data_IF_193071039781
#
_entry.id   IF_193071039781
#
_cell.length_a   1.000
_cell.length_b   1.000
_cell.length_c   1.000
_cell.angle_alpha   90.00
_cell.angle_beta   90.00
_cell.angle_gamma   90.00
#
_symmetry.space_group_name_H-M   'P 1'
#
loop_
_entity.id
_entity.type
_entity.pdbx_description
1 polymer ?
#
# COMPACT_ATOMS: atom_id res chain seq x y z
N UNK A 1 -15.24 43.16 3.86
CA UNK A 1 -15.77 43.72 5.58
C UNK A 1 -14.81 42.91 6.29
N UNK A 2 -13.85 43.41 7.16
CA UNK A 2 -12.70 42.57 7.58
C UNK A 2 -13.21 41.87 8.99
N UNK A 3 -12.16 40.95 8.91
CA UNK A 3 -11.74 40.57 10.56
C UNK A 3 -11.76 39.27 11.20
N UNK A 4 -10.94 38.58 11.61
CA UNK A 4 -10.44 37.86 12.29
C UNK A 4 -10.38 38.11 14.04
N UNK A 5 -10.97 37.13 14.67
CA UNK A 5 -11.27 36.78 16.40
C UNK A 5 -11.37 35.71 16.69
N UNK A 6 -10.68 34.62 16.63
CA UNK A 6 -9.53 34.49 18.27
C UNK A 6 -10.38 34.44 19.58
N UNK A 7 -10.47 33.33 20.29
CA UNK A 7 -10.70 32.87 21.54
C UNK A 7 -10.78 31.61 21.38
N UNK A 8 -10.83 29.91 22.72
CA UNK A 8 -9.53 30.19 23.40
C UNK A 8 -9.19 28.96 23.35
N UNK A 9 -7.92 28.60 23.94
CA UNK A 9 -7.20 27.40 24.40
C UNK A 9 -7.95 26.92 25.65
N UNK A 10 -8.25 25.66 25.47
CA UNK A 10 -8.01 24.87 27.55
C UNK A 10 -7.65 23.42 27.06
N UNK A 11 -6.22 23.56 27.59
CA UNK A 11 -5.26 22.45 26.96
C UNK A 11 -5.97 21.33 28.33
N UNK A 12 -6.15 19.81 27.93
CA UNK A 12 -5.40 19.15 28.78
C UNK A 12 -4.33 18.44 28.67
N UNK A 13 -3.23 18.47 29.38
CA UNK A 13 -2.17 18.24 29.73
C UNK A 13 -1.48 16.91 29.16
N UNK A 14 -0.97 16.77 28.68
CA UNK A 14 0.31 14.88 28.42
C UNK A 14 0.15 13.66 29.76
N UNK A 15 0.25 13.03 28.79
CA UNK A 15 1.54 11.89 29.33
C UNK A 15 1.94 11.60 27.88
N UNK A 16 3.44 12.40 27.77
CA UNK A 16 4.51 11.47 27.23
C UNK A 16 5.79 11.86 28.28
N UNK A 17 6.16 11.30 28.74
CA UNK A 17 7.77 11.11 29.40
C UNK A 17 8.56 10.82 28.15
N UNK A 18 9.93 11.34 28.39
CA UNK A 18 10.87 11.18 27.71
C UNK A 18 12.04 9.95 28.09
N UNK A 19 12.84 8.89 27.41
CA UNK A 19 13.85 7.96 27.88
C UNK A 19 14.84 8.60 28.49
N UNK A 20 14.95 9.14 29.80
CA UNK A 20 16.03 9.93 31.00
C UNK A 20 14.59 10.26 31.81
N UNK A 21 13.46 10.73 32.25
CA UNK A 21 12.74 10.55 32.95
C UNK A 21 12.61 11.92 33.98
N UNK A 22 13.33 12.92 33.37
CA UNK A 22 12.99 14.32 33.73
C UNK A 22 12.06 15.32 33.77
N UNK A 23 10.89 15.67 34.15
CA UNK A 23 9.87 16.88 33.65
C UNK A 23 10.71 18.14 32.69
N UNK A 24 10.01 18.33 31.99
CA UNK A 24 10.54 19.84 31.17
C UNK A 24 9.87 20.92 31.66
N UNK A 25 10.16 21.32 32.53
CA UNK A 25 10.18 23.48 32.43
C UNK A 25 9.97 24.18 31.74
N UNK A 26 8.69 24.69 30.90
CA UNK A 26 8.63 25.29 30.24
C UNK A 26 8.47 26.72 30.51
N UNK A 27 9.76 27.26 31.08
CA UNK A 27 10.04 28.65 31.49
C UNK A 27 10.15 29.92 29.63
N UNK A 28 8.92 30.34 29.70
CA UNK A 28 8.43 31.41 28.52
C UNK A 28 9.10 32.45 28.94
N UNK A 29 10.01 32.97 28.31
CA UNK A 29 11.14 34.70 28.06
C UNK A 29 10.81 34.99 26.87
N UNK A 30 9.83 36.26 27.04
CA UNK A 30 9.44 37.33 25.91
C UNK A 30 10.73 37.50 25.61
N UNK A 31 11.66 36.72 24.55
CA UNK A 31 13.12 37.46 23.51
C UNK A 31 12.63 36.83 22.14
N UNK A 32 12.48 38.16 21.24
CA UNK A 32 12.65 38.15 19.67
C UNK A 32 13.78 37.68 18.86
N UNK A 33 14.18 36.84 18.54
CA UNK A 33 14.95 36.41 17.66
C UNK A 33 15.34 34.52 17.50
N UNK A 34 14.98 34.13 16.40
CA UNK A 34 15.25 33.15 15.52
C UNK A 34 14.33 31.91 15.35
N UNK A 35 13.26 32.33 14.25
CA UNK A 35 12.50 31.21 14.43
C UNK A 35 13.49 29.40 13.11
N UNK A 36 13.91 28.84 14.72
CA UNK A 36 13.57 27.40 14.63
C UNK A 36 12.65 26.61 14.27
N UNK A 37 11.53 26.77 12.76
CA UNK A 37 10.93 26.34 12.29
C UNK A 37 11.32 24.74 11.95
N UNK A 38 11.68 24.15 12.59
CA UNK A 38 12.43 22.85 12.79
C UNK A 38 10.93 22.10 11.46
N UNK A 39 11.45 22.37 9.98
CA UNK A 39 10.87 22.20 8.78
C UNK A 39 10.44 20.56 8.73
N UNK A 40 9.70 20.12 9.52
CA UNK A 40 9.12 18.58 9.51
C UNK A 40 9.32 18.40 7.91
N UNK A 41 10.53 17.92 8.06
CA UNK A 41 10.63 17.46 6.56
C UNK A 41 9.51 16.01 5.91
N UNK A 42 8.60 16.27 5.60
CA UNK A 42 7.88 15.82 4.96
C UNK A 42 8.92 14.31 4.15
N UNK A 43 8.44 13.55 4.60
CA UNK A 43 9.25 11.93 4.42
C UNK A 43 8.15 11.92 2.96
N UNK A 44 9.20 12.36 2.19
CA UNK A 44 8.68 11.46 0.41
C UNK A 44 8.55 10.29 0.27
N UNK A 45 7.30 9.86 0.48
CA UNK A 45 7.85 8.73 -0.41
C UNK A 45 7.31 8.02 -1.52
N UNK A 46 8.36 7.54 -1.89
CA UNK A 46 8.07 6.94 -3.76
C UNK A 46 8.15 5.43 -3.66
N UNK A 47 6.96 5.02 -4.07
CA UNK A 47 7.26 3.56 -4.68
C UNK A 47 6.78 3.78 -6.53
N UNK A 48 7.70 2.58 -6.62
CA UNK A 48 7.27 2.58 -8.19
C UNK A 48 6.42 1.47 -8.23
N UNK A 49 5.72 1.14 -9.10
CA UNK A 49 4.84 0.26 -9.62
C UNK A 49 5.21 -0.09 -11.41
N UNK A 50 6.22 -1.55 -11.57
CA UNK A 50 6.07 -2.10 -12.60
C UNK A 50 5.31 -2.95 -13.10
N UNK A 51 4.26 -2.65 -13.75
CA UNK A 51 3.78 -3.78 -14.74
C UNK A 51 4.31 -4.39 -15.48
N UNK A 52 4.09 -5.43 -16.25
CA UNK A 52 4.57 -6.55 -17.33
C UNK A 52 3.61 -7.05 -17.98
N UNK A 53 2.88 -7.24 -19.13
CA UNK A 53 2.20 -7.81 -19.50
C UNK A 53 2.85 -8.96 -20.88
N UNK A 54 2.71 -9.86 -20.42
CA UNK A 54 3.86 -11.16 -20.94
C UNK A 54 2.12 -12.31 -22.27
N UNK A 55 1.44 -11.98 -21.68
CA UNK A 55 -0.16 -11.89 -22.47
C UNK A 55 -0.64 -11.98 -24.06
N UNK A 56 0.32 -10.86 -24.50
CA UNK A 56 -0.28 -10.99 -25.74
C UNK A 56 -1.35 -9.78 -25.96
N UNK A 57 -2.35 -9.70 -24.78
CA UNK A 57 -3.71 -8.90 -24.76
C UNK A 57 -3.84 -8.41 -23.73
N UNK A 58 -4.87 -7.56 -23.39
CA UNK A 58 -4.96 -6.97 -22.54
C UNK A 58 -4.06 -5.52 -21.93
N UNK A 59 -4.56 -4.83 -20.86
CA UNK A 59 -3.41 -3.76 -20.33
C UNK A 59 -3.55 -4.14 -18.70
N UNK A 60 -2.27 -4.25 -18.13
CA UNK A 60 -2.24 -4.29 -16.76
C UNK A 60 -2.35 -3.03 -16.38
N UNK A 61 -3.46 -2.87 -15.58
CA UNK A 61 -3.63 -1.91 -14.80
C UNK A 61 -3.32 -1.75 -12.82
N UNK A 62 -3.59 -0.88 -11.96
CA UNK A 62 -4.03 -0.87 -11.00
C UNK A 62 -4.71 0.31 -10.80
N UNK A 63 -5.51 0.07 -9.44
CA UNK A 63 -5.62 1.35 -8.83
C UNK A 63 -5.71 1.04 -6.92
N UNK A 64 -5.69 1.99 -6.27
CA UNK A 64 -5.25 1.97 -4.92
C UNK A 64 -6.64 2.76 -4.01
N UNK A 65 -6.65 2.49 -2.53
CA UNK A 65 -7.50 3.76 -2.10
C UNK A 65 -7.47 5.24 -2.48
N UNK A 66 -8.61 5.64 -2.25
CA UNK A 66 -8.64 7.40 -2.91
C UNK A 66 -7.95 7.51 -4.02
N UNK A 67 -8.22 6.55 -4.93
CA UNK A 67 -7.81 6.54 -6.12
C UNK A 67 -8.44 5.31 -7.51
N UNK A 68 -9.29 5.13 -7.29
CA UNK A 68 -10.08 4.49 -8.16
C UNK A 68 -9.86 4.68 -9.41
N UNK A 69 -9.42 5.44 -10.38
CA UNK A 69 -9.40 5.23 -11.54
C UNK A 69 -7.85 4.72 -11.84
N UNK A 70 -8.51 3.68 -12.71
CA UNK A 70 -7.11 2.60 -13.09
C UNK A 70 -6.24 3.06 -13.92
N UNK A 71 -4.61 2.57 -13.52
CA UNK A 71 -3.56 3.62 -14.38
C UNK A 71 -2.45 2.03 -14.71
N UNK A 72 -1.88 2.06 -15.17
CA UNK A 72 -0.55 1.45 -15.98
C UNK A 72 0.89 1.68 -14.88
N UNK A 73 2.05 1.09 -15.04
CA UNK A 73 2.93 1.39 -14.43
C UNK A 73 3.23 2.68 -14.11
N UNK A 74 4.21 3.22 -13.02
CA UNK A 74 4.21 4.49 -13.15
C UNK A 74 5.08 4.69 -11.08
N UNK A 75 5.39 6.13 -11.11
CA UNK A 75 5.60 6.57 -9.68
C UNK A 75 4.37 7.07 -8.82
N UNK A 76 4.39 6.78 -7.67
CA UNK A 76 3.40 7.15 -6.82
C UNK A 76 4.28 8.04 -5.52
N UNK A 77 3.63 8.87 -5.42
CA UNK A 77 4.56 10.07 -4.27
C UNK A 77 3.46 10.09 -2.98
N UNK A 78 3.83 9.47 -1.72
CA UNK A 78 2.54 8.81 -1.08
C UNK A 78 2.33 7.39 -0.78
N UNK A 79 1.73 7.33 0.53
CA UNK A 79 1.65 5.70 0.65
C UNK A 79 0.50 4.95 -0.88
N UNK A 80 0.59 3.58 -1.19
CA UNK A 80 -0.52 3.21 -1.71
C UNK A 80 -0.89 1.91 -0.38
N UNK A 81 -2.13 2.20 -0.45
CA UNK A 81 -2.91 1.85 0.27
C UNK A 81 -3.93 0.74 -0.14
N UNK A 82 -4.16 -0.34 0.40
CA UNK A 82 -5.32 -1.08 -0.81
C UNK A 82 -5.05 -1.26 -2.15
N UNK A 83 -4.00 -1.50 -2.88
CA UNK A 83 -4.04 -1.34 -4.10
C UNK A 83 -4.33 -2.55 -4.63
N UNK A 84 -5.09 -2.97 -5.62
CA UNK A 84 -4.85 -4.00 -6.61
C UNK A 84 -4.82 -3.71 -7.99
N UNK A 85 -3.94 -4.65 -8.56
CA UNK A 85 -3.36 -4.88 -9.98
C UNK A 85 -3.79 -5.97 -10.67
N UNK A 86 -4.43 -6.20 -11.81
CA UNK A 86 -4.94 -6.72 -12.32
C UNK A 86 -4.88 -6.27 -14.08
N UNK A 87 -5.47 -7.34 -15.21
CA UNK A 87 -5.45 -7.58 -16.62
C UNK A 87 -6.76 -6.72 -16.95
N UNK A 88 -6.64 -5.61 -17.33
CA UNK A 88 -8.23 -4.61 -17.67
C UNK A 88 -8.26 -5.44 -19.59
N UNK A 89 -9.12 -5.38 -19.63
CA UNK A 89 -9.53 -5.87 -21.64
C UNK A 89 -8.67 -7.43 -21.47
N UNK A 90 -8.53 -8.14 -20.85
CA UNK A 90 -8.45 -10.06 -20.99
C UNK A 90 -9.37 -10.39 -20.59
N UNK A 91 -10.30 -11.05 -21.69
CA UNK A 91 -11.30 -11.94 -21.33
C UNK A 91 -12.47 -11.31 -20.49
N UNK A 92 -13.21 -11.41 -19.64
CA UNK A 92 -14.50 -10.30 -19.16
C UNK A 92 -13.59 -10.01 -17.60
N UNK A 93 -12.44 -9.72 -17.28
CA UNK A 93 -12.04 -8.76 -16.45
C UNK A 93 -12.29 -7.42 -16.64
N UNK A 94 -13.07 -7.23 -15.12
CA UNK A 94 -13.84 -6.12 -14.70
C UNK A 94 -12.44 -5.05 -14.05
N UNK A 95 -13.54 -4.05 -13.61
CA UNK A 95 -12.52 -2.76 -12.79
C UNK A 95 -11.95 -3.72 -11.43
N UNK A 96 -11.23 -3.36 -10.65
CA UNK A 96 -10.68 -4.09 -9.54
C UNK A 96 -10.33 -5.72 -9.96
N UNK A 97 -10.37 -6.18 -11.09
CA UNK A 97 -10.38 -7.10 -11.32
C UNK A 97 -10.98 -8.48 -10.99
N UNK A 98 -12.61 -7.91 -10.96
CA UNK A 98 -13.75 -8.47 -10.69
C UNK A 98 -13.85 -9.56 -12.08
N UNK A 99 -13.95 -11.02 -11.77
CA UNK A 99 -14.10 -12.41 -12.61
C UNK A 99 -12.84 -12.75 -13.23
N UNK A 100 -12.00 -11.69 -12.24
CA UNK A 100 -10.09 -12.43 -12.67
C UNK A 100 -9.25 -12.14 -11.88
N UNK A 101 -8.14 -13.03 -11.62
CA UNK A 101 -7.03 -13.56 -10.53
C UNK A 101 -6.37 -11.72 -10.27
N UNK A 102 -5.85 -11.42 -9.32
CA UNK A 102 -5.48 -10.18 -8.77
C UNK A 102 -3.97 -10.43 -7.52
N UNK A 103 -3.53 -9.34 -8.19
CA UNK A 103 -2.06 -9.05 -7.29
C UNK A 103 -2.52 -7.79 -6.01
N UNK A 104 -2.90 -8.22 -4.71
CA UNK A 104 -2.89 -7.43 -3.80
C UNK A 104 -1.79 -6.52 -3.36
N UNK A 105 -1.62 -5.25 -2.75
CA UNK A 105 -0.78 -4.81 -2.30
C UNK A 105 -0.79 -3.43 -1.72
N UNK A 106 -0.18 -3.33 -0.76
CA UNK A 106 0.10 -2.32 0.16
C UNK A 106 1.58 -1.68 0.07
N UNK A 107 2.09 -0.41 -0.15
CA UNK A 107 3.44 0.57 -0.42
C UNK A 107 3.58 1.13 0.74
N UNK A 108 3.94 1.45 2.00
CA UNK A 108 4.13 2.52 2.63
C UNK A 108 5.67 2.25 3.14
N UNK A 109 6.11 3.63 4.08
CA UNK A 109 7.14 3.24 4.66
C UNK A 109 6.85 3.24 5.83
N UNK A 110 7.88 2.10 6.45
CA UNK A 110 7.79 2.07 8.28
C UNK A 110 8.08 3.41 9.54
N UNK A 111 6.78 3.56 9.88
CA UNK A 111 6.54 5.04 10.88
C UNK A 111 5.96 4.41 11.96
N UNK A 112 6.29 3.11 12.33
CA UNK A 112 6.34 2.85 14.13
C UNK A 112 5.14 2.36 14.37
N UNK A 113 4.17 2.27 13.46
CA UNK A 113 2.47 1.83 13.29
C UNK A 113 1.81 0.54 12.88
N UNK A 114 3.03 -0.01 13.11
CA UNK A 114 2.60 -1.44 11.93
C UNK A 114 2.52 -1.60 10.72
N UNK A 115 3.05 -0.37 10.13
CA UNK A 115 2.87 -0.15 8.60
C UNK A 115 3.64 -1.08 7.89
N UNK A 116 3.68 -1.46 6.68
CA UNK A 116 4.53 -2.63 6.26
C UNK A 116 3.97 -2.59 4.87
N UNK A 117 5.08 -2.99 4.09
CA UNK A 117 4.78 -3.02 2.21
C UNK A 117 4.30 -5.45 2.71
N UNK A 118 3.08 -5.13 1.99
CA UNK A 118 2.70 -6.60 1.90
C UNK A 118 2.37 -6.76 0.57
N UNK A 119 2.25 -7.56 -0.01
CA UNK A 119 1.54 -8.14 -1.41
C UNK A 119 1.16 -9.54 -1.13
N UNK A 120 0.17 -10.11 -1.66
CA UNK A 120 -0.29 -11.25 -2.41
C UNK A 120 -1.06 -11.31 -3.22
N UNK A 121 -1.66 -12.62 -3.82
CA UNK A 121 -2.47 -13.16 -5.02
C UNK A 121 -4.14 -13.51 -3.97
N UNK A 122 -4.85 -12.91 -4.94
CA UNK A 122 -6.55 -12.97 -4.46
C UNK A 122 -6.98 -13.34 -5.33
N UNK A 123 -7.77 -15.02 -5.19
CA UNK A 123 -9.02 -15.28 -6.00
C UNK A 123 -9.96 -15.72 -5.00
N UNK A 124 -10.40 -14.62 -4.52
CA UNK A 124 -11.67 -15.03 -3.58
C UNK A 124 -12.65 -14.56 -3.84
N UNK A 125 -13.44 -15.78 -4.05
CA UNK A 125 -14.79 -15.93 -4.66
C UNK A 125 -16.10 -15.86 -3.71
N UNK A 126 -16.68 -15.12 -4.22
CA UNK A 126 -18.05 -15.11 -2.81
C UNK A 126 -18.99 -13.81 -2.85
N UNK A 127 -19.68 -14.08 -2.42
CA UNK A 127 -20.89 -12.37 -2.01
C UNK A 127 -20.05 -11.16 -1.10
N UNK A 128 -19.08 -10.18 -1.74
CA UNK A 128 -18.45 -9.38 -0.85
C UNK A 128 -16.85 -9.33 -1.28
N UNK A 129 -16.65 -10.23 -1.88
CA UNK A 129 -15.33 -10.87 -1.96
C UNK A 129 -14.34 -10.56 -3.12
N UNK A 130 -15.31 -9.75 -3.92
CA UNK A 130 -14.75 -8.88 -5.65
C UNK A 130 -14.98 -10.52 -6.38
N UNK A 131 -15.11 -11.42 -6.24
CA UNK A 131 -15.36 -12.73 -7.36
C UNK A 131 -14.33 -13.22 -8.19
N UNK A 132 -12.81 -12.84 -7.60
CA UNK A 132 -11.61 -13.00 -8.20
C UNK A 132 -11.35 -14.57 -8.58
N UNK A 133 -11.09 -14.86 -9.72
CA UNK A 133 -11.23 -15.94 -10.47
C UNK A 133 -9.84 -16.21 -11.10
N UNK A 134 -8.88 -17.51 -11.45
CA UNK A 134 -7.92 -17.26 -11.67
C UNK A 134 -8.04 -17.64 -13.44
N UNK A 135 -7.44 -16.73 -14.12
CA UNK A 135 -7.19 -16.53 -15.96
C UNK A 135 -6.24 -16.16 -16.28
N UNK A 136 -5.65 -15.80 -15.48
CA UNK A 136 -3.58 -15.47 -16.17
C UNK A 136 -3.12 -16.05 -14.84
N UNK A 137 -1.65 -16.18 -15.59
CA UNK A 137 -0.64 -16.68 -14.43
C UNK A 137 -0.35 -15.09 -14.33
N UNK A 138 -0.33 -15.36 -12.85
CA UNK A 138 0.62 -13.83 -12.31
C UNK A 138 1.75 -14.01 -11.58
N UNK A 139 2.58 -12.95 -11.32
CA UNK A 139 4.00 -13.01 -10.18
C UNK A 139 4.36 -11.65 -10.08
N UNK A 140 5.06 -11.72 -8.31
CA UNK A 140 5.24 -9.89 -7.76
C UNK A 140 6.77 -10.23 -7.39
N UNK A 141 7.27 -9.40 -7.45
CA UNK A 141 8.68 -8.87 -6.86
C UNK A 141 8.23 -7.91 -5.96
N UNK A 142 8.61 -7.31 -4.53
CA UNK A 142 9.14 -5.84 -4.56
C UNK A 142 10.48 -5.86 -5.20
N UNK A 143 9.85 -4.42 -5.12
CA UNK A 143 11.78 -3.49 -5.50
C UNK A 143 12.28 -2.36 -4.82
N UNK A 144 13.63 -2.09 -5.06
CA UNK A 144 13.92 -1.00 -3.81
C UNK A 144 14.53 -1.34 -2.58
N UNK A 145 14.31 -1.41 -1.69
CA UNK A 145 14.92 -1.69 -0.35
C UNK A 145 14.43 -2.60 0.02
N UNK A 146 13.37 -3.29 -0.71
CA UNK A 146 12.56 -4.06 0.20
C UNK A 146 12.96 -5.18 -1.84
N UNK A 147 13.25 -6.64 -1.50
CA UNK A 147 13.87 -7.67 -2.29
C UNK A 147 13.17 -8.94 -1.89
N UNK A 148 11.83 -8.82 -1.45
CA UNK A 148 11.45 -10.07 -0.89
C UNK A 148 10.53 -10.15 -2.46
N UNK A 149 9.68 -11.52 -2.56
CA UNK A 149 8.90 -11.99 -4.01
C UNK A 149 8.35 -12.89 -3.31
N UNK A 150 6.88 -12.62 -4.13
CA UNK A 150 5.90 -14.06 -4.04
C UNK A 150 6.82 -15.42 -3.50
N UNK A 151 5.66 -16.47 -2.57
CA UNK A 151 6.45 -17.67 -2.33
C UNK A 151 6.71 -18.67 -3.68
N UNK A 152 6.31 -18.37 -4.62
CA UNK A 152 6.33 -18.45 -6.13
C UNK A 152 4.74 -18.22 -7.40
N UNK A 153 4.81 -18.32 -8.35
CA UNK A 153 4.41 -17.90 -9.30
C UNK A 153 2.74 -18.11 -9.33
N UNK A 154 1.51 -17.65 -9.26
CA UNK A 154 0.17 -18.26 -9.21
C UNK A 154 0.30 -18.50 -10.69
N UNK A 155 -0.50 -19.68 -10.64
CA UNK A 155 -0.72 -20.73 -12.17
C UNK A 155 -1.63 -21.35 -11.73
N UNK A 156 -2.67 -21.45 -11.41
CA UNK A 156 -4.12 -21.71 -11.35
C UNK A 156 -4.62 -21.26 -9.79
N UNK A 157 -5.63 -21.99 -9.12
CA UNK A 157 -6.89 -21.90 -8.75
C UNK A 157 -6.57 -22.61 -7.27
N UNK A 158 -5.42 -23.25 -7.08
CA UNK A 158 -4.95 -23.82 -5.49
C UNK A 158 -4.05 -23.31 -5.04
N UNK A 159 -3.69 -23.54 -3.51
CA UNK A 159 -2.65 -23.55 -2.75
C UNK A 159 -1.61 -24.09 -3.49
N UNK A 160 -1.32 -25.16 -3.90
CA UNK A 160 -0.49 -25.68 -4.28
C UNK A 160 0.18 -25.04 -6.24
N UNK A 161 -0.61 -24.53 -7.10
CA UNK A 161 -0.86 -23.97 -8.24
C UNK A 161 -0.26 -22.55 -7.80
N UNK A 162 -1.34 -21.65 -6.86
CA UNK A 162 -0.34 -20.38 -6.14
C UNK A 162 -0.53 -20.19 -4.66
N UNK A 163 0.99 -20.45 -4.74
CA UNK A 163 1.51 -20.65 -3.27
C UNK A 163 1.23 -18.87 -2.72
N UNK A 164 0.55 -19.08 -1.25
CA UNK A 164 0.38 -18.02 -0.71
C UNK A 164 -0.73 -17.26 -0.41
N UNK A 165 -1.53 -17.67 -1.68
CA UNK A 165 -2.69 -16.59 -2.27
C UNK A 165 -3.95 -16.84 -0.91
N UNK A 166 -4.96 -16.01 -1.48
CA UNK A 166 -6.38 -16.19 -1.10
C UNK A 166 -6.66 -16.87 -1.95
N UNK A 167 -8.14 -17.54 -1.35
CA UNK A 167 -8.47 -18.79 -1.81
C UNK A 167 -10.28 -18.71 -2.11
N UNK A 168 -10.69 -19.46 -2.78
CA UNK A 168 -12.52 -20.04 -2.58
C UNK A 168 -13.13 -18.62 -1.80
N UNK A 169 -14.16 -18.72 -1.18
CA UNK A 169 -15.33 -18.06 -0.07
C UNK A 169 -14.31 -17.45 1.22
N UNK A 170 -13.28 -17.87 1.42
CA UNK A 170 -12.71 -17.69 2.87
C UNK A 170 -11.46 -16.90 2.50
N UNK A 171 -11.41 -15.97 3.46
CA UNK A 171 -10.14 -14.72 3.57
C UNK A 171 -9.26 -15.62 4.85
N UNK A 172 -9.55 -16.83 4.88
CA UNK A 172 -8.12 -17.34 5.89
C UNK A 172 -7.37 -18.35 4.71
N UNK A 173 -6.22 -18.59 5.18
CA UNK A 173 -5.20 -19.81 4.77
C UNK A 173 -4.27 -18.61 3.74
N UNK A 174 -4.36 -17.58 3.03
CA UNK A 174 -3.60 -16.61 2.44
C UNK A 174 -2.19 -16.28 3.46
N UNK A 175 -1.23 -15.73 2.95
CA UNK A 175 -0.15 -15.02 3.28
C UNK A 175 0.40 -14.40 2.60
N UNK A 176 0.07 -13.23 3.04
CA UNK A 176 0.80 -12.02 2.01
C UNK A 176 2.53 -12.13 2.72
N UNK A 177 2.89 -11.79 1.31
CA UNK A 177 4.82 -11.61 1.60
C UNK A 177 4.67 -10.13 2.11
N UNK A 178 5.20 -9.62 3.31
CA UNK A 178 5.60 -8.69 4.37
C UNK A 178 6.66 -7.84 4.13
N UNK A 179 7.07 -6.54 4.12
CA UNK A 179 8.96 -6.14 4.54
C UNK A 179 8.54 -4.54 5.20
N UNK A 180 9.27 -4.35 6.30
CA UNK A 180 9.97 -3.02 7.08
C UNK A 180 10.81 -2.67 6.05
N UNK A 181 10.17 -1.68 4.76
CA UNK A 181 11.33 -0.84 4.14
C UNK A 181 10.74 0.44 3.25
N UNK A 182 11.52 1.38 3.36
CA UNK A 182 11.18 2.72 2.60
C UNK A 182 11.34 2.84 1.18
N UNK A 183 10.48 3.01 0.74
CA UNK A 183 10.85 3.80 -0.57
C UNK A 183 10.71 2.08 -1.63
N UNK A 184 9.56 1.38 -1.04
CA UNK A 184 9.43 -0.36 -1.72
C UNK A 184 8.73 0.17 -2.97
N UNK A 185 8.98 -0.61 -4.13
CA UNK A 185 8.19 -0.43 -5.30
C UNK A 185 7.85 -2.02 -5.76
N UNK A 186 7.24 -2.37 -6.30
CA UNK A 186 6.74 -3.97 -6.38
C UNK A 186 6.82 -3.81 -8.24
N UNK A 187 7.09 -5.14 -8.58
CA UNK A 187 6.99 -5.27 -9.97
C UNK A 187 5.93 -6.43 -9.88
N UNK A 188 4.79 -6.59 -10.82
CA UNK A 188 4.08 -7.46 -10.89
C UNK A 188 4.10 -8.03 -12.75
N UNK A 189 3.92 -9.27 -12.87
CA UNK A 189 4.31 -9.33 -14.27
C UNK A 189 2.85 -10.73 -14.26
N UNK A 190 2.57 -10.50 -15.43
CA UNK A 190 1.32 -11.46 -16.20
C UNK A 190 1.76 -12.21 -17.19
N UNK A 191 1.50 -13.09 -17.34
CA UNK A 191 1.50 -14.33 -18.19
C UNK A 191 3.36 -14.91 -18.95
#
# INVERSE_FOLDING_TARGET
MFSKIIFILLALTACLTNVFGNPLDIEVREDNEIRDIEAVAATEHHHVQKLVNRCGHGHPVFLYEGHSTPRGSGTINGPVRGGVAWMAGFDHCQSSGVNCGIVEFTLTDPHGKGEQNAADYSLLDGPGLGNHKYKYKMNFAFTGSCTKHAPGPCTGDSAAKCPGAYLDDHSEGGAPVQCFAKNTGIKITFC
#
